data_IF_403005089782
#
_entry.id   IF_403005089782
#
_cell.length_a   1.000
_cell.length_b   1.000
_cell.length_c   1.000
_cell.angle_alpha   90.00
_cell.angle_beta   90.00
_cell.angle_gamma   90.00
#
_symmetry.space_group_name_H-M   'P 1'
#
loop_
_entity.id
_entity.type
_entity.pdbx_description
1 polymer ?
#
# COMPACT_ATOMS: atom_id res chain seq x y z
N UNK A 1 32.13 20.12 20.89
CA UNK A 1 30.71 20.23 21.52
C UNK A 1 29.58 19.81 20.46
N UNK A 2 29.61 20.03 18.80
CA UNK A 2 29.08 20.04 18.00
C UNK A 2 28.82 18.96 17.76
N UNK A 3 30.00 17.89 17.71
CA UNK A 3 29.18 16.14 17.39
C UNK A 3 27.94 15.49 18.62
N UNK A 4 28.17 15.81 19.62
CA UNK A 4 27.38 15.54 21.15
C UNK A 4 25.88 16.03 20.35
N UNK A 5 25.88 17.28 20.14
CA UNK A 5 24.34 18.03 19.63
C UNK A 5 23.46 17.12 18.26
N UNK A 6 24.48 16.92 16.92
CA UNK A 6 24.43 16.11 15.97
C UNK A 6 23.77 14.64 16.18
N UNK A 7 24.22 13.93 16.55
CA UNK A 7 24.09 12.97 16.96
C UNK A 7 22.70 12.32 18.23
N UNK A 8 22.18 13.33 19.46
CA UNK A 8 20.84 13.49 19.82
C UNK A 8 19.92 13.79 18.99
N UNK A 9 20.38 14.95 18.12
CA UNK A 9 18.76 15.22 16.53
C UNK A 9 18.53 13.33 15.62
N UNK A 10 19.74 12.74 15.06
CA UNK A 10 19.60 11.68 14.28
C UNK A 10 18.79 10.59 15.21
N UNK A 11 19.01 11.15 16.53
CA UNK A 11 18.38 9.59 17.75
C UNK A 11 17.19 9.93 17.67
N UNK A 12 16.35 11.06 17.78
CA UNK A 12 15.41 11.74 18.31
C UNK A 12 14.39 11.72 17.29
N UNK A 13 14.93 11.62 15.64
CA UNK A 13 14.10 11.35 14.75
C UNK A 13 13.74 9.96 14.17
N UNK A 14 14.89 9.34 14.61
CA UNK A 14 14.33 7.53 14.66
C UNK A 14 13.41 7.14 15.65
N UNK A 15 13.44 7.27 16.68
CA UNK A 15 12.86 7.35 17.80
C UNK A 15 11.21 7.86 17.13
N UNK A 16 11.04 9.18 16.81
CA UNK A 16 9.97 9.63 16.58
C UNK A 16 8.83 8.55 15.28
N UNK A 17 10.23 8.29 14.09
CA UNK A 17 9.65 7.82 13.20
C UNK A 17 9.35 5.79 13.35
N UNK A 18 10.07 5.46 14.45
CA UNK A 18 9.47 4.14 15.29
C UNK A 18 8.43 4.07 15.80
N UNK A 19 8.17 5.46 16.84
CA UNK A 19 7.15 5.58 17.03
C UNK A 19 5.57 5.92 16.01
N UNK A 20 6.20 6.27 15.04
CA UNK A 20 5.03 6.60 13.90
C UNK A 20 4.47 5.38 13.48
N UNK A 21 5.62 4.82 13.11
CA UNK A 21 5.24 3.00 12.54
C UNK A 21 4.34 2.35 13.62
N UNK A 22 4.79 2.24 14.93
CA UNK A 22 3.82 1.52 16.04
C UNK A 22 2.42 2.00 15.91
N UNK A 23 2.11 3.22 15.63
CA UNK A 23 0.98 4.34 15.98
C UNK A 23 -0.04 3.77 14.57
N UNK A 24 1.09 3.63 13.42
CA UNK A 24 0.43 3.37 11.90
C UNK A 24 0.18 1.96 12.36
N UNK A 25 0.31 0.54 12.61
CA UNK A 25 0.31 -0.78 12.70
C UNK A 25 -1.07 -0.45 13.88
N UNK A 26 -0.99 -0.02 14.99
CA UNK A 26 -1.61 -0.10 16.22
C UNK A 26 -3.29 0.60 15.53
N UNK A 27 -3.03 1.70 14.63
CA UNK A 27 -4.59 2.39 13.72
C UNK A 27 -4.66 1.23 12.48
N UNK A 28 -4.22 0.05 12.31
CA UNK A 28 -4.70 -0.92 11.34
C UNK A 28 -5.01 -2.12 12.62
N UNK A 29 -4.67 -1.98 13.36
CA UNK A 29 -5.58 -2.93 14.14
C UNK A 29 -6.83 -2.52 15.04
N UNK A 30 -7.48 -1.43 14.81
CA UNK A 30 -8.68 -0.69 15.46
C UNK A 30 -10.06 -1.62 14.89
N UNK A 31 -10.33 -1.75 13.29
CA UNK A 31 -11.67 -2.93 13.51
C UNK A 31 -11.55 -3.97 14.43
N UNK A 32 -10.49 -4.45 14.21
CA UNK A 32 -10.37 -5.98 15.18
C UNK A 32 -10.53 -5.55 16.67
N UNK A 33 -9.76 -4.82 17.15
CA UNK A 33 -9.60 -4.08 18.50
C UNK A 33 -11.20 -3.67 19.66
N UNK A 34 -12.05 -2.81 18.34
CA UNK A 34 -12.96 -2.17 18.46
C UNK A 34 -14.20 -2.85 18.35
N UNK A 35 -13.48 -4.54 17.83
CA UNK A 35 -14.17 -5.99 17.99
C UNK A 35 -14.22 -6.42 19.24
N UNK A 36 -13.36 -5.68 20.09
CA UNK A 36 -13.46 -6.92 21.30
C UNK A 36 -12.04 -7.85 21.41
N UNK A 37 -11.41 -7.95 20.16
CA UNK A 37 -9.87 -8.30 20.19
C UNK A 37 -10.09 -10.20 20.65
N UNK A 38 -11.03 -10.35 20.88
CA UNK A 38 -11.08 -11.89 20.95
C UNK A 38 -10.86 -12.52 20.29
N UNK A 39 -10.14 -13.92 20.46
CA UNK A 39 -10.01 -14.57 18.90
C UNK A 39 -11.19 -15.83 18.56
N UNK A 40 -11.07 -15.64 17.10
CA UNK A 40 -12.08 -15.97 17.12
C UNK A 40 -12.31 -17.71 16.74
N UNK A 41 -13.62 -18.13 16.81
CA UNK A 41 -13.59 -19.50 17.79
C UNK A 41 -12.68 -20.74 16.73
N UNK A 42 -12.13 -21.52 17.80
CA UNK A 42 -11.14 -22.25 16.64
C UNK A 42 -11.78 -23.59 17.03
N UNK A 43 -11.78 -24.25 15.96
CA UNK A 43 -12.26 -25.54 15.54
C UNK A 43 -11.55 -26.65 16.57
N UNK A 44 -9.86 -26.21 16.41
CA UNK A 44 -8.75 -27.10 16.92
C UNK A 44 -8.69 -26.80 18.43
N UNK A 45 -9.43 -25.86 19.55
CA UNK A 45 -9.09 -26.18 20.71
C UNK A 45 -9.32 -27.11 21.42
N UNK A 46 -8.10 -27.20 22.02
CA UNK A 46 -7.83 -28.44 23.35
C UNK A 46 -9.41 -28.66 24.30
N UNK A 47 -9.66 -27.61 24.58
CA UNK A 47 -11.11 -27.56 25.70
C UNK A 47 -12.46 -26.55 24.93
N UNK A 48 -13.60 -27.64 25.54
CA UNK A 48 -14.39 -26.84 25.16
C UNK A 48 -14.71 -25.54 25.49
N UNK A 49 -14.98 -24.16 24.75
CA UNK A 49 -14.73 -23.09 24.74
C UNK A 49 -14.99 -22.34 23.69
N UNK A 50 -16.93 -21.57 24.67
CA UNK A 50 -17.66 -20.85 24.02
C UNK A 50 -17.43 -19.72 23.31
N UNK A 51 -17.57 -19.33 22.43
CA UNK A 51 -16.91 -17.78 21.79
C UNK A 51 -16.67 -16.59 22.20
N UNK A 52 -17.99 -16.74 23.42
CA UNK A 52 -17.56 -15.86 24.70
C UNK A 52 -16.34 -15.72 25.68
N UNK A 53 -15.84 -17.06 25.55
CA UNK A 53 -14.76 -17.50 26.59
C UNK A 53 -13.36 -17.48 25.90
N UNK A 54 -13.45 -17.10 24.39
CA UNK A 54 -12.05 -17.53 23.79
C UNK A 54 -11.47 -15.65 24.28
N UNK A 55 -9.81 -16.17 24.51
CA UNK A 55 -9.03 -15.17 24.88
C UNK A 55 -9.12 -13.62 24.27
N UNK A 56 -8.13 -12.95 24.33
CA UNK A 56 -7.92 -11.56 24.09
C UNK A 56 -6.32 -12.06 23.39
N UNK A 57 -6.46 -11.30 21.74
CA UNK A 57 -5.59 -11.76 20.83
C UNK A 57 -5.57 -10.25 19.97
N UNK A 58 -4.08 -9.98 19.47
CA UNK A 58 -3.97 -8.55 19.11
C UNK A 58 -4.29 -8.98 17.47
N UNK A 59 -4.48 -10.19 17.18
CA UNK A 59 -4.81 -10.50 15.78
C UNK A 59 -5.64 -11.57 15.79
N UNK A 60 -6.84 -11.72 14.85
CA UNK A 60 -7.98 -12.68 14.32
C UNK A 60 -7.15 -13.96 14.27
N UNK A 61 -6.09 -14.93 14.33
CA UNK A 61 -5.89 -15.69 14.47
C UNK A 61 -6.72 -16.75 13.93
N UNK A 62 -7.35 -17.24 12.79
CA UNK A 62 -7.99 -18.08 11.96
C UNK A 62 -7.95 -17.93 10.85
N UNK A 63 -8.39 -19.65 10.30
CA UNK A 63 -8.46 -19.88 8.99
C UNK A 63 -9.48 -19.29 8.05
N UNK A 64 -10.64 -18.75 8.77
CA UNK A 64 -12.00 -17.97 8.62
C UNK A 64 -11.55 -16.27 8.33
N UNK A 65 -10.42 -15.91 9.10
CA UNK A 65 -10.12 -14.86 9.16
C UNK A 65 -8.33 -13.99 8.52
N UNK A 66 -8.26 -15.49 7.44
CA UNK A 66 -7.06 -14.98 6.80
C UNK A 66 -6.68 -13.89 5.65
N UNK A 67 -7.82 -13.65 5.37
CA UNK A 67 -7.87 -11.99 4.39
C UNK A 67 -7.74 -10.95 5.68
N UNK A 68 -8.72 -10.90 6.67
CA UNK A 68 -8.52 -10.12 7.70
C UNK A 68 -7.08 -9.67 8.02
N UNK A 69 -6.51 -10.69 8.67
CA UNK A 69 -5.35 -10.61 8.86
C UNK A 69 -4.26 -9.68 8.01
N UNK A 70 -4.14 -10.43 6.99
CA UNK A 70 -3.39 -9.47 5.53
C UNK A 70 -3.92 -7.88 5.35
N UNK A 71 -5.04 -7.82 5.63
CA UNK A 71 -5.54 -5.80 5.42
C UNK A 71 -5.31 -5.39 6.68
N UNK A 72 -5.32 -6.17 7.68
CA UNK A 72 -5.23 -5.30 9.11
C UNK A 72 -3.40 -5.05 8.89
N UNK A 73 -2.66 -5.64 8.29
CA UNK A 73 -1.17 -5.45 8.49
C UNK A 73 -1.18 -4.72 6.67
N UNK A 74 -0.88 -5.14 6.00
CA UNK A 74 -0.95 -4.32 4.67
C UNK A 74 -1.54 -2.49 4.72
N UNK A 75 -3.01 -2.79 4.86
CA UNK A 75 -3.50 -1.21 4.77
C UNK A 75 -2.64 -0.10 5.37
N UNK A 76 -2.51 -0.55 7.19
CA UNK A 76 -1.74 0.71 7.78
C UNK A 76 -0.53 0.83 7.52
N UNK A 77 0.60 -0.24 7.02
CA UNK A 77 1.95 -0.03 6.76
C UNK A 77 1.63 1.00 4.97
N UNK A 78 0.90 0.42 4.10
CA UNK A 78 0.90 1.53 2.54
C UNK A 78 -0.02 2.51 3.07
N UNK A 79 -0.57 2.93 3.86
CA UNK A 79 -1.00 4.13 4.40
C UNK A 79 0.24 5.30 5.26
N UNK A 80 0.87 4.54 5.98
CA UNK A 80 2.50 5.10 6.84
C UNK A 80 3.24 5.29 5.44
N UNK A 81 3.42 4.40 4.34
CA UNK A 81 4.51 4.81 3.61
C UNK A 81 4.11 6.18 2.53
N UNK A 82 2.92 6.02 2.20
CA UNK A 82 2.20 7.47 1.82
C UNK A 82 2.11 8.50 2.84
N UNK A 83 1.89 8.48 4.15
CA UNK A 83 2.08 9.99 5.27
C UNK A 83 3.48 10.04 5.07
N UNK A 84 4.96 9.22 4.70
CA UNK A 84 6.05 9.51 5.13
C UNK A 84 6.66 9.94 3.48
N UNK A 85 5.52 9.75 2.68
CA UNK A 85 5.95 10.32 1.24
C UNK A 85 5.82 11.82 0.98
N UNK A 86 3.99 11.90 1.73
CA UNK A 86 3.62 13.57 1.83
C UNK A 86 4.25 14.36 2.52
N UNK A 87 4.81 14.19 3.93
CA UNK A 87 5.61 14.48 5.14
C UNK A 87 6.81 14.92 4.41
N UNK A 88 7.48 14.66 3.09
CA UNK A 88 8.78 14.48 3.02
C UNK A 88 9.46 16.01 2.96
N UNK A 89 8.32 17.05 2.77
CA UNK A 89 8.99 18.06 2.07
C UNK A 89 8.66 18.77 3.38
N UNK A 90 8.24 18.46 4.62
CA UNK A 90 8.04 19.23 6.15
C UNK A 90 9.08 18.57 6.77
N UNK A 91 8.52 17.27 7.39
CA UNK A 91 9.29 16.82 8.08
C UNK A 91 10.01 15.51 7.46
N UNK A 92 11.37 15.29 8.19
CA UNK A 92 12.37 14.38 7.46
C UNK A 92 12.25 13.47 8.73
N UNK A 93 11.14 13.19 8.39
CA UNK A 93 11.35 10.99 9.36
C UNK A 93 12.33 10.00 8.52
N UNK A 94 13.25 9.34 8.93
CA UNK A 94 14.15 8.54 8.47
C UNK A 94 12.69 7.29 7.80
N UNK A 95 12.31 7.08 6.63
CA UNK A 95 11.49 5.88 6.26
C UNK A 95 11.76 4.38 7.04
N UNK A 96 12.95 4.29 6.99
CA UNK A 96 13.61 2.96 7.73
C UNK A 96 12.91 2.59 8.62
N UNK A 97 13.02 4.04 10.13
CA UNK A 97 12.80 3.99 10.90
C UNK A 97 11.12 3.64 11.32
N UNK A 98 10.07 4.28 10.40
CA UNK A 98 8.83 3.65 10.23
C UNK A 98 8.75 2.53 10.22
N UNK A 99 9.93 2.19 8.89
CA UNK A 99 9.09 0.57 8.96
C UNK A 99 9.78 -0.09 10.15
N UNK A 100 11.04 0.17 10.63
CA UNK A 100 11.44 -0.93 11.99
C UNK A 100 10.05 -0.62 12.69
N UNK A 101 9.54 0.49 13.07
CA UNK A 101 8.33 0.33 13.87
C UNK A 101 7.26 -0.55 14.09
N UNK A 102 6.95 -0.12 12.26
CA UNK A 102 5.72 -1.41 11.99
C UNK A 102 5.80 -2.80 11.92
N UNK A 103 7.37 -3.30 11.77
CA UNK A 103 7.83 -4.37 11.87
C UNK A 103 7.72 -4.75 13.59
N UNK A 104 8.03 -4.29 14.16
CA UNK A 104 8.18 -4.27 15.73
C UNK A 104 6.69 -4.57 16.11
N UNK A 105 5.82 -3.42 15.81
CA UNK A 105 4.49 -3.96 15.86
C UNK A 105 4.03 -5.08 15.41
N UNK A 106 3.99 -5.79 14.15
CA UNK A 106 3.58 -6.62 13.63
C UNK A 106 4.00 -7.67 14.35
N UNK A 107 5.33 -7.95 14.51
CA UNK A 107 5.58 -8.83 15.42
C UNK A 107 5.59 -9.08 16.54
N UNK A 108 5.12 -8.17 17.45
CA UNK A 108 4.72 -8.09 18.90
C UNK A 108 3.08 -8.78 18.66
N UNK A 109 2.18 -8.36 18.10
CA UNK A 109 0.98 -8.84 17.73
C UNK A 109 0.91 -10.31 17.30
N UNK A 110 1.78 -10.61 16.58
CA UNK A 110 1.83 -12.07 16.32
C UNK A 110 2.77 -12.87 17.16
N UNK A 111 3.49 -12.47 17.81
CA UNK A 111 4.11 -13.36 19.23
C UNK A 111 2.96 -13.39 20.12
N UNK A 112 2.37 -12.45 20.33
CA UNK A 112 1.37 -12.51 21.56
C UNK A 112 0.28 -12.91 21.13
N UNK A 113 -0.58 -13.38 19.87
CA UNK A 113 -1.44 -14.10 19.29
C UNK A 113 -1.04 -15.62 19.31
N UNK A 114 0.01 -15.58 18.57
CA UNK A 114 0.40 -17.06 18.32
C UNK A 114 0.95 -17.90 19.79
N UNK A 115 1.26 -16.99 20.64
CA UNK A 115 1.51 -18.02 22.31
C UNK A 115 0.41 -17.76 22.66
N UNK A 116 -0.92 -17.31 22.79
CA UNK A 116 -2.00 -17.49 22.98
C UNK A 116 -2.90 -18.52 22.41
N UNK A 117 -2.83 -18.71 20.98
CA UNK A 117 -2.90 -20.16 20.17
C UNK A 117 -2.58 -21.27 20.35
N UNK A 118 -0.71 -21.37 20.49
CA UNK A 118 -0.19 -22.17 20.96
C UNK A 118 -0.53 -22.83 21.99
N UNK A 119 -0.83 -22.31 23.20
CA UNK A 119 -1.24 -23.08 24.22
C UNK A 119 -2.69 -23.17 24.85
N UNK A 120 -3.49 -22.76 23.88
CA UNK A 120 -5.07 -23.24 23.51
C UNK A 120 -5.16 -24.65 22.86
N UNK A 121 -4.28 -25.01 21.64
CA UNK A 121 -4.05 -26.23 21.01
C UNK A 121 -3.15 -27.10 21.31
N UNK A 122 -2.48 -26.72 22.39
CA UNK A 122 -1.57 -27.85 23.29
C UNK A 122 -0.68 -28.28 22.29
N UNK A 123 -0.22 -27.13 21.56
CA UNK A 123 0.88 -27.41 20.57
C UNK A 123 2.25 -28.53 21.20
N UNK A 124 2.51 -29.34 20.47
CA UNK A 124 3.31 -30.28 21.39
C UNK A 124 2.89 -31.40 22.07
N UNK A 125 1.83 -31.40 23.19
CA UNK A 125 1.14 -32.55 23.46
C UNK A 125 -0.07 -33.54 23.40
N UNK A 126 -0.53 -32.52 21.96
CA UNK A 126 -1.27 -33.12 20.98
C UNK A 126 -0.62 -33.84 19.56
N UNK A 127 -0.85 -35.66 19.50
CA UNK A 127 -0.88 -36.48 18.47
C UNK A 127 -1.22 -35.78 17.02
N UNK A 128 -2.27 -34.82 16.78
CA UNK A 128 -3.14 -34.66 15.84
C UNK A 128 -2.37 -33.93 14.82
N UNK A 129 -1.83 -34.35 13.58
CA UNK A 129 -1.08 -33.66 12.91
C UNK A 129 -1.35 -31.82 12.27
N UNK A 130 -2.89 -32.21 12.66
CA UNK A 130 -3.70 -30.82 11.56
C UNK A 130 -3.41 -29.77 12.54
N UNK A 131 -3.20 -29.87 14.18
CA UNK A 131 -2.73 -28.92 14.59
C UNK A 131 -1.29 -27.92 14.15
N UNK A 132 -0.54 -29.17 13.80
CA UNK A 132 0.76 -28.08 13.47
C UNK A 132 0.69 -27.49 12.23
N UNK A 133 -0.06 -27.97 11.20
CA UNK A 133 -0.57 -27.91 9.99
C UNK A 133 -1.13 -26.04 9.95
N UNK A 134 -1.83 -26.64 10.92
CA UNK A 134 -3.10 -25.49 10.86
C UNK A 134 -2.25 -24.21 11.37
N UNK A 135 -1.49 -24.35 12.66
CA UNK A 135 -0.65 -23.64 13.72
C UNK A 135 0.57 -22.83 12.25
N UNK A 136 1.31 -23.56 12.02
CA UNK A 136 2.20 -23.04 10.80
C UNK A 136 2.04 -22.55 9.75
N UNK A 137 0.71 -23.28 9.22
CA UNK A 137 0.01 -23.10 7.98
C UNK A 137 -0.03 -20.97 8.38
N UNK A 138 -0.81 -21.02 9.14
CA UNK A 138 -1.24 -19.54 9.58
C UNK A 138 0.11 -18.53 9.91
N UNK A 139 0.94 -19.03 10.69
CA UNK A 139 2.12 -18.13 11.25
C UNK A 139 2.48 -17.96 9.72
N UNK A 140 2.86 -18.98 8.68
CA UNK A 140 3.90 -18.64 7.54
C UNK A 140 2.92 -17.48 6.51
N UNK A 141 1.98 -17.49 6.72
CA UNK A 141 0.44 -16.38 5.88
C UNK A 141 0.87 -15.31 6.49
N UNK A 142 1.01 -15.41 8.38
CA UNK A 142 1.52 -14.04 8.59
C UNK A 142 2.55 -13.20 8.61
N UNK A 143 3.73 -14.04 8.48
CA UNK A 143 4.57 -13.99 8.22
C UNK A 143 5.00 -13.50 6.43
N UNK A 144 3.81 -13.86 5.66
CA UNK A 144 4.51 -13.48 4.20
C UNK A 144 3.42 -12.16 4.52
N UNK A 145 2.16 -11.90 5.31
CA UNK A 145 1.64 -10.58 5.05
C UNK A 145 2.43 -9.22 5.59
N UNK A 146 3.06 -9.78 6.69
CA UNK A 146 4.32 -8.83 7.10
C UNK A 146 5.16 -8.05 6.31
N UNK A 147 5.23 -9.00 5.12
CA UNK A 147 6.70 -9.07 4.17
C UNK A 147 6.00 -7.88 3.22
N UNK A 148 4.48 -8.42 2.88
CA UNK A 148 3.77 -7.49 1.86
C UNK A 148 3.64 -6.46 2.64
N UNK A 149 3.29 -5.64 4.12
CA UNK A 149 3.14 -5.07 4.40
C UNK A 149 4.55 -3.91 4.45
N UNK A 150 5.70 -4.74 4.71
CA UNK A 150 6.77 -3.81 4.02
C UNK A 150 7.32 -3.76 2.90
N UNK A 151 6.84 -4.73 1.95
CA UNK A 151 6.99 -3.69 0.64
C UNK A 151 6.25 -3.00 -0.03
N UNK A 152 4.58 -2.69 0.85
CA UNK A 152 3.85 -1.81 0.34
C UNK A 152 4.26 -0.49 1.12
N UNK A 153 4.69 -0.27 2.24
CA UNK A 153 5.62 0.77 3.08
C UNK A 153 6.72 0.96 1.95
N UNK A 154 7.63 0.32 1.52
CA UNK A 154 8.25 0.40 0.83
C UNK A 154 8.38 1.22 -1.00
N UNK A 155 7.44 0.31 -1.23
CA UNK A 155 6.76 0.78 -2.64
C UNK A 155 5.94 2.21 -2.58
N UNK A 156 5.89 2.43 -1.43
CA UNK A 156 4.84 4.22 -1.66
C UNK A 156 5.35 5.16 -0.96
N UNK A 157 6.52 4.55 0.45
CA UNK A 157 7.16 6.03 1.06
C UNK A 157 8.08 6.56 -0.05
N UNK A 158 8.37 5.78 -1.73
CA UNK A 158 9.60 6.08 -2.66
C UNK A 158 9.32 7.75 -3.21
N UNK A 159 10.35 8.12 -2.99
CA UNK A 159 10.19 9.65 -4.09
C UNK A 159 9.55 9.45 -5.23
N UNK A 160 10.05 8.10 -6.19
CA UNK A 160 9.67 8.34 -7.19
C UNK A 160 7.85 8.02 -7.35
N UNK A 161 7.18 8.43 -8.32
CA UNK A 161 5.88 7.88 -8.48
C UNK A 161 5.25 6.29 -9.22
N UNK A 162 6.28 5.77 -9.72
CA UNK A 162 5.83 4.62 -10.51
C UNK A 162 5.41 3.19 -8.96
N UNK A 163 6.54 3.06 -8.48
CA UNK A 163 6.66 2.47 -7.05
C UNK A 163 5.04 2.63 -6.45
N UNK A 164 4.99 4.04 -5.79
CA UNK A 164 4.61 4.37 -5.13
C UNK A 164 2.90 4.16 -5.79
N UNK A 165 2.61 4.52 -7.00
CA UNK A 165 1.12 4.32 -8.11
C UNK A 165 1.33 2.68 -7.63
N UNK A 166 1.69 1.89 -7.90
CA UNK A 166 1.79 0.19 -8.17
C UNK A 166 1.65 -0.28 -6.42
N UNK A 167 1.81 0.55 -5.25
CA UNK A 167 1.59 0.17 -3.65
C UNK A 167 0.63 0.63 -3.80
N UNK A 168 0.15 1.82 -3.98
CA UNK A 168 -1.46 1.83 -3.84
C UNK A 168 -2.62 1.29 -4.71
N UNK A 169 -1.94 1.25 -5.90
CA UNK A 169 -3.07 0.03 -6.63
C UNK A 169 -2.79 -1.48 -6.19
N UNK A 170 -1.66 -1.95 -5.71
CA UNK A 170 -2.08 -3.22 -4.85
C UNK A 170 -2.60 -2.89 -3.48
N UNK A 171 -2.74 -1.89 -2.94
CA UNK A 171 -3.52 -2.01 -1.88
C UNK A 171 -5.36 -1.91 -1.36
N UNK A 172 -5.68 -1.27 -2.98
CA UNK A 172 -6.51 -0.78 -3.34
C UNK A 172 -8.22 -1.81 -2.72
N UNK A 173 -7.73 -2.71 -3.02
CA UNK A 173 -8.36 -3.77 -2.45
C UNK A 173 -8.18 -4.61 -0.92
N UNK A 174 -7.25 -4.54 -0.11
CA UNK A 174 -6.55 -4.40 1.24
C UNK A 174 -7.90 -3.58 1.71
N UNK A 175 -7.74 -1.98 1.01
CA UNK A 175 -8.42 -0.61 1.76
C UNK A 175 -9.66 -1.12 2.03
N UNK A 176 -10.48 -1.54 0.44
CA UNK A 176 -12.10 -1.70 0.76
C UNK A 176 -12.22 -2.85 1.97
N UNK A 177 -11.23 -3.87 1.89
CA UNK A 177 -11.57 -5.22 2.82
C UNK A 177 -11.65 -4.92 4.23
N UNK A 178 -10.28 -3.48 4.32
CA UNK A 178 -10.10 -3.01 5.90
C UNK A 178 -11.10 -2.53 5.94
N UNK A 179 -12.07 -1.30 5.21
CA UNK A 179 -12.91 -0.54 5.47
C UNK A 179 -14.43 -1.46 5.79
N UNK A 180 -14.69 -2.45 5.34
CA UNK A 180 -15.50 -3.87 5.49
C UNK A 180 -15.80 -4.16 7.14
N UNK A 181 -14.38 -4.30 7.48
CA UNK A 181 -13.99 -5.00 8.80
C UNK A 181 -14.64 -3.77 9.89
N UNK A 182 -13.99 -2.38 9.37
CA UNK A 182 -14.01 -1.28 10.18
C UNK A 182 -15.38 -0.73 10.50
N UNK A 183 -16.17 -0.98 9.79
CA UNK A 183 -17.76 -0.58 9.58
C UNK A 183 -18.64 -1.87 10.20
N UNK A 184 -18.02 -3.25 10.07
CA UNK A 184 -18.37 -4.49 10.62
C UNK A 184 -18.56 -4.43 11.69
N UNK A 185 -17.60 -4.03 12.49
CA UNK A 185 -16.71 -3.97 13.74
C UNK A 185 -17.67 -2.64 14.61
N UNK A 186 -18.38 -1.26 13.82
CA UNK A 186 -18.33 -0.21 14.75
C UNK A 186 -20.36 -0.64 14.60
N UNK A 187 -20.97 -1.67 13.59
CA UNK A 187 -22.50 -1.54 13.47
C UNK A 187 -22.69 -2.54 14.16
N UNK A 188 -22.16 -3.62 14.86
CA UNK A 188 -22.68 -4.53 15.80
C UNK A 188 -23.30 -5.58 14.88
N UNK A 189 -23.79 -6.48 15.90
CA UNK A 189 -24.30 -8.05 15.41
C UNK A 189 -25.39 -7.45 14.33
N UNK A 190 -26.16 -8.08 12.81
CA UNK A 190 -26.96 -7.79 12.82
C UNK A 190 -27.32 -6.54 11.96
N UNK A 191 -26.77 -5.72 12.00
CA UNK A 191 -26.77 -4.39 11.76
C UNK A 191 -26.23 -3.68 10.39
N UNK A 192 -25.46 -4.76 9.68
CA UNK A 192 -24.53 -3.95 8.18
C UNK A 192 -25.27 -3.43 7.29
N UNK A 193 -24.63 -2.89 7.15
CA UNK A 193 -25.56 -1.57 5.84
C UNK A 193 -25.16 -1.92 4.44
N UNK A 194 -26.48 -1.99 4.10
CA UNK A 194 -26.41 -2.81 2.73
C UNK A 194 -25.33 -2.19 1.23
N UNK A 195 -25.51 -0.88 1.89
CA UNK A 195 -24.47 0.13 0.96
C UNK A 195 -23.02 -0.80 0.68
N UNK A 196 -22.62 -1.45 1.77
CA UNK A 196 -21.10 -1.58 1.87
C UNK A 196 -20.74 -2.86 0.46
N UNK A 197 -22.21 -3.84 0.20
CA UNK A 197 -21.61 -4.47 -0.58
C UNK A 197 -21.22 -3.85 -1.96
N UNK A 198 -21.81 -2.47 -2.40
CA UNK A 198 -21.56 -1.71 -3.15
C UNK A 198 -19.93 -0.85 -3.03
N UNK A 199 -19.77 -0.63 -2.06
CA UNK A 199 -18.33 -0.10 -1.66
C UNK A 199 -17.42 -0.81 -2.25
N UNK A 200 -17.61 -2.38 -1.20
CA UNK A 200 -16.15 -3.57 -1.29
C UNK A 200 -15.88 -3.27 -2.69
N UNK A 201 -17.06 -3.49 -3.81
CA UNK A 201 -16.78 -3.85 -4.96
C UNK A 201 -16.19 -2.97 -5.72
N UNK A 202 -16.61 -1.68 -5.37
CA UNK A 202 -16.12 -0.13 -6.51
C UNK A 202 -15.13 0.64 -6.10
N UNK A 203 -14.74 0.60 -4.47
CA UNK A 203 -14.07 1.52 -3.92
C UNK A 203 -12.34 1.21 -4.66
N UNK A 204 -11.93 -0.27 -4.75
CA UNK A 204 -10.93 -0.39 -5.41
C UNK A 204 -10.63 0.38 -6.77
N UNK A 205 -11.81 -0.01 -7.81
CA UNK A 205 -11.54 0.50 -9.37
C UNK A 205 -11.41 2.12 -8.78
N UNK A 206 -12.18 2.99 -8.04
CA UNK A 206 -11.80 4.41 -7.86
C UNK A 206 -10.53 4.51 -7.79
N UNK A 207 -10.20 3.74 -6.87
CA UNK A 207 -8.52 3.78 -5.90
C UNK A 207 -7.66 3.76 -6.85
N UNK A 208 -7.63 3.14 -7.96
CA UNK A 208 -6.94 2.47 -8.81
C UNK A 208 -7.24 3.30 -10.08
N UNK A 209 -8.04 3.81 -10.21
CA UNK A 209 -8.55 5.28 -11.87
C UNK A 209 -7.81 5.95 -10.98
N UNK A 210 -8.17 6.78 -9.35
CA UNK A 210 -7.69 8.00 -9.17
C UNK A 210 -5.76 7.69 -9.57
N UNK A 211 -5.56 6.90 -8.76
CA UNK A 211 -3.64 6.80 -8.89
C UNK A 211 -3.56 6.34 -9.93
N UNK A 212 -3.74 5.85 -11.40
CA UNK A 212 -3.57 6.30 -12.88
C UNK A 212 -3.66 7.49 -13.29
N UNK A 213 -4.63 8.32 -12.36
CA UNK A 213 -5.07 9.79 -12.71
C UNK A 213 -3.82 10.40 -12.04
N UNK A 214 -3.53 10.00 -10.69
CA UNK A 214 -2.37 10.96 -10.60
C UNK A 214 -0.99 10.29 -11.43
N UNK A 215 -0.96 9.48 -11.65
CA UNK A 215 0.66 9.06 -12.07
C UNK A 215 0.68 9.24 -13.51
N UNK A 216 0.00 9.46 -13.98
CA UNK A 216 -0.01 10.10 -15.96
C UNK A 216 -0.32 8.98 -16.97
N UNK A 217 -0.34 9.69 -17.87
CA UNK A 217 -0.26 8.62 -19.59
C UNK A 217 1.18 9.58 -20.07
N UNK A 218 2.62 8.96 -20.05
CA UNK A 218 3.83 9.00 -20.89
C UNK A 218 4.24 7.70 -21.57
N UNK A 219 5.08 8.10 -22.57
CA UNK A 219 5.88 6.84 -23.33
C UNK A 219 6.49 5.73 -22.32
N UNK A 220 6.49 4.94 -22.70
CA UNK A 220 7.49 3.19 -21.91
C UNK A 220 6.86 2.68 -20.98
N UNK A 221 7.47 3.34 -20.22
CA UNK A 221 7.61 2.92 -18.56
C UNK A 221 6.57 3.02 -17.70
N UNK A 222 5.60 3.72 -18.45
CA UNK A 222 4.48 4.43 -17.51
C UNK A 222 3.21 3.15 -17.96
N UNK A 223 3.28 2.70 -19.21
CA UNK A 223 2.53 1.34 -19.43
C UNK A 223 2.36 0.86 -18.91
N UNK A 224 3.67 0.12 -18.48
CA UNK A 224 4.11 -1.34 -17.60
C UNK A 224 3.20 -1.06 -15.86
N UNK A 225 3.10 0.27 -15.71
CA UNK A 225 2.67 0.26 -14.08
C UNK A 225 1.22 0.28 -14.58
N UNK A 226 0.91 1.51 -15.44
CA UNK A 226 -0.83 0.63 -15.90
C UNK A 226 -1.11 -0.16 -16.07
N UNK A 227 -0.63 -1.35 -16.24
CA UNK A 227 -0.87 -2.55 -16.59
C UNK A 227 -1.18 -3.68 -15.65
N UNK A 228 0.53 -3.43 -14.92
CA UNK A 228 0.36 -3.85 -13.85
C UNK A 228 -0.89 -3.52 -12.14
N UNK A 229 -1.07 -2.44 -12.33
CA UNK A 229 -2.19 -1.53 -11.59
C UNK A 229 -3.60 -2.43 -11.94
N UNK A 230 -3.85 -1.89 -13.44
CA UNK A 230 -5.37 -2.90 -13.71
C UNK A 230 -5.14 -4.41 -13.63
N UNK A 231 -3.76 -5.23 -13.97
CA UNK A 231 -3.94 -6.34 -13.71
C UNK A 231 -4.35 -6.88 -12.41
N UNK A 232 -3.02 -5.97 -11.17
CA UNK A 232 -3.19 -5.96 -9.89
C UNK A 232 -4.96 -6.18 -8.95
N UNK A 233 -5.91 -4.76 -9.98
CA UNK A 233 -7.52 -4.76 -9.53
C UNK A 233 -7.87 -5.64 -10.18
N UNK A 234 -7.71 -7.01 -11.23
CA UNK A 234 -8.22 -7.87 -11.70
C UNK A 234 -7.75 -9.00 -10.92
N UNK A 235 -7.02 -9.55 -10.56
CA UNK A 235 -6.10 -10.64 -9.95
C UNK A 235 -6.48 -10.80 -8.75
N UNK A 236 -6.47 -9.80 -7.64
CA UNK A 236 -5.89 -9.03 -6.03
C UNK A 236 -7.47 -9.61 -5.57
N UNK A 237 -8.83 -9.72 -6.13
CA UNK A 237 -10.02 -9.33 -5.22
C UNK A 237 -10.40 -10.72 -5.63
N UNK A 238 -10.44 -11.76 -6.90
CA UNK A 238 -10.13 -13.05 -7.70
C UNK A 238 -9.00 -13.76 -6.60
N UNK A 239 -8.18 -13.55 -6.48
CA UNK A 239 -7.17 -14.81 -5.36
C UNK A 239 -7.41 -14.42 -4.05
N UNK A 240 -8.11 -13.35 -3.42
CA UNK A 240 -8.63 -13.55 -1.89
C UNK A 240 -9.94 -14.36 -2.05
N UNK A 241 -10.61 -14.47 -2.47
CA UNK A 241 -12.22 -14.81 -2.36
C UNK A 241 -11.51 -16.64 -2.67
N UNK A 242 -11.15 -16.95 -3.93
CA UNK A 242 -10.45 -18.30 -4.11
C UNK A 242 -9.96 -18.94 -3.22
N UNK A 243 -8.62 -18.22 -2.48
CA UNK A 243 -7.55 -18.44 -1.29
C UNK A 243 -9.10 -19.10 0.02
N UNK A 244 -9.61 -17.66 0.05
CA UNK A 244 -10.26 -17.51 1.45
C UNK A 244 -11.80 -19.18 1.07
N UNK A 245 -12.09 -19.25 0.09
CA UNK A 245 -12.86 -20.54 0.14
C UNK A 245 -12.16 -21.81 0.32
N UNK A 246 -11.06 -22.45 -0.19
CA UNK A 246 -10.49 -23.29 -0.24
C UNK A 246 -9.68 -23.09 1.83
N UNK A 247 -9.16 -22.24 1.94
CA UNK A 247 -8.61 -22.37 3.03
C UNK A 247 -10.16 -22.34 4.56
N UNK A 248 -11.31 -22.35 4.18
CA UNK A 248 -12.45 -22.18 4.71
C UNK A 248 -13.07 -23.69 4.53
N UNK A 249 -13.20 -24.57 4.00
CA UNK A 249 -13.64 -25.50 3.53
C UNK A 249 -13.13 -26.71 4.12
N UNK A 250 -11.64 -26.93 4.10
CA UNK A 250 -10.91 -28.46 4.30
C UNK A 250 -9.61 -28.08 5.11
N UNK A 251 -8.95 -27.08 5.80
CA UNK A 251 -8.20 -27.11 6.92
C UNK A 251 -8.14 -28.54 7.68
N UNK A 252 -9.51 -28.59 8.50
CA UNK A 252 -9.86 -29.45 9.09
C UNK A 252 -9.80 -30.97 8.69
N UNK A 253 -9.57 -31.12 7.39
CA UNK A 253 -9.33 -32.61 6.95
C UNK A 253 -7.80 -32.71 6.67
N UNK A 254 -6.85 -31.56 6.37
CA UNK A 254 -5.76 -31.65 6.55
C UNK A 254 -5.26 -31.83 4.85
N UNK A 255 -6.17 -32.30 3.81
CA UNK A 255 -5.83 -32.26 2.27
C UNK A 255 -5.97 -31.45 1.93
N UNK A 256 -4.65 -30.33 1.44
CA UNK A 256 -3.92 -29.44 0.83
C UNK A 256 -3.96 -29.49 -0.83
N UNK A 257 -4.05 -30.82 -1.47
CA UNK A 257 -4.43 -30.91 -2.32
C UNK A 257 -5.85 -30.67 -2.71
N UNK A 258 -6.57 -31.08 -2.17
CA UNK A 258 -8.27 -30.48 -2.06
C UNK A 258 -8.82 -29.50 -2.39
N UNK A 259 -8.04 -28.73 -0.94
CA UNK A 259 -8.29 -27.35 -0.78
C UNK A 259 -7.32 -26.29 -1.85
N UNK A 260 -6.29 -26.79 -2.68
CA UNK A 260 -5.60 -25.71 -4.02
C UNK A 260 -7.00 -26.35 -5.31
N UNK A 261 -6.93 -27.58 -5.22
CA UNK A 261 -7.99 -27.77 -6.25
C UNK A 261 -9.30 -26.71 -6.42
N UNK A 262 -9.86 -26.87 -5.21
CA UNK A 262 -10.73 -25.89 -5.08
C UNK A 262 -11.01 -24.51 -5.40
N UNK A 263 -9.45 -24.11 -4.71
CA UNK A 263 -9.46 -22.84 -4.81
C UNK A 263 -9.45 -22.09 -6.64
N UNK A 264 -8.74 -23.25 -7.52
CA UNK A 264 -8.40 -23.40 -8.70
C UNK A 264 -9.67 -23.29 -9.29
N UNK A 265 -10.12 -23.54 -8.89
CA UNK A 265 -11.19 -24.13 -9.78
C UNK A 265 -12.74 -22.75 -9.72
N UNK A 266 -12.42 -22.10 -8.45
CA UNK A 266 -13.51 -20.89 -8.01
C UNK A 266 -12.74 -19.83 -9.10
N UNK A 267 -11.30 -20.08 -8.64
CA UNK A 267 -10.58 -18.40 -9.53
C UNK A 267 -10.84 -17.90 -10.62
N UNK A 268 -11.36 -18.83 -11.78
CA UNK A 268 -11.46 -18.15 -13.01
C UNK A 268 -12.85 -17.34 -13.34
N UNK A 269 -13.89 -17.98 -12.46
CA UNK A 269 -15.09 -17.50 -11.94
C UNK A 269 -15.40 -16.23 -11.56
N UNK A 270 -14.34 -15.93 -10.43
CA UNK A 270 -14.27 -14.84 -9.99
C UNK A 270 -13.68 -13.53 -10.74
N UNK A 271 -12.43 -13.86 -11.28
CA UNK A 271 -11.96 -13.01 -12.61
C UNK A 271 -13.08 -12.63 -13.25
N UNK A 272 -13.88 -13.21 -13.73
CA UNK A 272 -15.05 -12.46 -14.94
C UNK A 272 -15.94 -11.88 -14.26
N UNK A 273 -15.59 -12.04 -12.85
CA UNK A 273 -16.73 -10.79 -12.02
C UNK A 273 -15.78 -9.15 -11.94
N UNK A 274 -14.46 -9.52 -11.94
CA UNK A 274 -13.94 -8.45 -11.92
C UNK A 274 -13.42 -7.56 -13.11
N UNK A 275 -14.38 -7.88 -14.09
CA UNK A 275 -14.05 -7.44 -15.20
C UNK A 275 -14.88 -5.94 -15.13
N UNK A 276 -15.77 -5.81 -15.14
CA UNK A 276 -16.53 -4.50 -14.68
C UNK A 276 -15.73 -3.82 -14.04
N UNK A 277 -15.16 -3.84 -12.48
CA UNK A 277 -14.18 -2.90 -11.79
C UNK A 277 -13.12 -2.50 -12.59
N UNK A 278 -12.53 -3.26 -13.59
CA UNK A 278 -11.28 -2.81 -14.16
C UNK A 278 -11.39 -1.72 -15.47
N UNK A 279 -12.80 -2.15 -15.72
CA UNK A 279 -13.22 -1.21 -16.90
C UNK A 279 -13.64 0.38 -16.36
N UNK A 280 -14.15 0.23 -15.38
CA UNK A 280 -14.34 1.32 -14.37
C UNK A 280 -12.98 2.15 -14.38
N UNK A 281 -12.15 1.53 -13.97
CA UNK A 281 -10.85 1.96 -13.19
C UNK A 281 -10.11 2.63 -14.40
N UNK A 282 -10.29 1.78 -15.56
CA UNK A 282 -9.44 1.97 -16.82
C UNK A 282 -9.81 3.91 -17.56
N UNK A 283 -11.90 3.39 -17.05
CA UNK A 283 -12.30 4.67 -18.10
C UNK A 283 -12.49 6.10 -17.21
N UNK A 284 -11.95 5.83 -15.79
CA UNK A 284 -11.42 7.17 -14.39
C UNK A 284 -10.01 7.50 -14.93
N UNK A 285 -8.84 6.68 -15.04
CA UNK A 285 -7.48 7.01 -15.45
C UNK A 285 -7.59 7.67 -16.92
N UNK A 286 -8.15 7.13 -17.54
CA UNK A 286 -8.07 7.58 -19.31
C UNK A 286 -8.79 9.10 -19.23
N UNK A 287 -9.77 9.21 -18.45
CA UNK A 287 -10.59 10.51 -18.55
C UNK A 287 -9.83 11.24 -18.19
N UNK A 288 -9.28 11.28 -16.31
CA UNK A 288 -8.31 12.05 -16.22
C UNK A 288 -7.26 12.79 -16.93
N UNK A 289 -6.37 11.30 -17.82
CA UNK A 289 -5.76 12.01 -18.36
C UNK A 289 -6.00 12.63 -19.97
N UNK A 290 -7.21 12.81 -20.28
CA UNK A 290 -7.52 13.47 -21.02
C UNK A 290 -8.02 14.85 -20.98
N UNK A 291 -8.21 15.09 -19.83
CA UNK A 291 -8.31 16.36 -19.22
C UNK A 291 -7.64 17.43 -18.88
N UNK A 292 -6.49 16.22 -18.51
CA UNK A 292 -4.86 17.05 -18.00
C UNK A 292 -4.59 17.39 -19.68
N UNK A 293 -4.91 16.85 -20.87
CA UNK A 293 -4.34 17.25 -22.26
C UNK A 293 -4.57 18.33 -22.47
N UNK A 294 -6.36 18.35 -22.42
CA UNK A 294 -7.22 19.14 -23.05
C UNK A 294 -6.60 21.06 -22.34
N UNK A 295 -6.48 20.21 -20.99
CA UNK A 295 -5.84 21.53 -20.21
C UNK A 295 -4.44 22.19 -20.86
N UNK A 296 -3.74 21.25 -20.69
CA UNK A 296 -2.39 21.73 -21.60
C UNK A 296 -2.46 22.77 -22.28
N UNK A 297 -3.52 22.19 -23.57
CA UNK A 297 -3.41 22.64 -24.63
C UNK A 297 -4.11 24.26 -24.95
N UNK A 298 -5.43 24.49 -23.77
CA UNK A 298 -5.73 26.04 -23.48
C UNK A 298 -4.67 26.29 -22.47
N UNK A 299 -3.83 26.05 -22.03
CA UNK A 299 -3.00 26.91 -21.16
C UNK A 299 -1.37 27.14 -22.38
N UNK A 300 -1.69 27.57 -23.68
CA UNK A 300 -1.01 28.32 -24.27
C UNK A 300 -1.69 28.96 -25.21
N UNK A 301 -1.67 30.45 -24.13
CA UNK A 301 -1.74 31.53 -25.35
C UNK A 301 -1.02 31.59 -26.49
N UNK A 302 -1.85 31.69 -27.44
CA UNK A 302 -1.56 32.25 -29.17
C UNK A 302 0.11 32.82 -28.54
N UNK A 303 1.04 32.04 -29.13
CA UNK A 303 2.33 32.62 -29.28
C UNK A 303 2.30 33.89 -29.95
N UNK A 304 2.13 35.20 -29.70
CA UNK A 304 2.07 36.41 -30.28
C UNK A 304 3.02 36.81 -30.73
N UNK A 305 2.85 36.26 -32.23
CA UNK A 305 4.18 36.66 -33.23
C UNK A 305 5.53 37.42 -32.78
N UNK A 306 6.37 37.52 -32.41
CA UNK A 306 7.40 38.33 -31.45
C UNK A 306 7.24 39.14 -33.41
N UNK A 307 6.30 40.40 -33.15
CA UNK A 307 6.82 41.58 -34.03
C UNK A 307 7.98 42.26 -33.59
N UNK A 308 8.67 41.76 -33.13
CA UNK A 308 10.25 42.86 -32.94
C UNK A 308 11.48 42.58 -33.97
N UNK A 309 11.02 41.51 -35.16
CA UNK A 309 12.13 41.36 -35.90
C UNK A 309 11.98 42.29 -37.05
N UNK A 310 10.90 43.48 -36.69
CA UNK A 310 11.44 44.28 -37.55
C UNK A 310 12.28 45.70 -37.09
N UNK A 311 12.98 45.39 -35.84
CA UNK A 311 13.89 46.10 -35.53
C UNK A 311 15.22 45.65 -35.37
N UNK A 312 15.39 44.38 -35.24
CA UNK A 312 16.81 44.05 -35.86
C UNK A 312 17.25 44.41 -36.73
N UNK A 313 16.92 44.65 -37.66
CA UNK A 313 17.59 45.12 -39.32
C UNK A 313 18.14 46.66 -39.34
N UNK A 314 16.99 47.36 -38.01
CA UNK A 314 17.66 48.94 -38.11
C UNK A 314 19.00 48.72 -36.98
N UNK A 315 19.10 48.30 -36.30
CA UNK A 315 20.19 47.76 -35.17
C UNK A 315 21.65 47.47 -36.08
N UNK A 316 21.38 46.98 -36.80
CA UNK A 316 22.54 46.08 -37.63
C UNK A 316 22.96 47.15 -38.87
N UNK A 317 22.44 47.81 -39.37
CA UNK A 317 22.00 48.89 -40.15
C UNK A 317 22.76 50.20 -39.88
N UNK A 318 22.70 50.40 -37.77
CA UNK A 318 23.51 51.48 -37.76
C UNK A 318 24.86 51.02 -36.74
N UNK A 319 25.28 49.46 -36.58
CA UNK A 319 26.44 49.31 -36.41
C UNK A 319 27.22 48.94 -37.70
N UNK A 320 27.13 49.43 -38.83
CA UNK A 320 27.81 49.64 -40.21
C UNK A 320 28.33 51.07 -39.95
N UNK A 321 27.89 51.76 -39.46
CA UNK A 321 28.21 53.44 -39.77
C UNK A 321 28.96 54.11 -38.56
N UNK A 322 29.08 53.45 -37.33
CA UNK A 322 30.18 53.71 -36.33
C UNK A 322 31.60 53.54 -36.87
N UNK A 323 32.52 54.80 -36.60
CA UNK A 323 33.86 54.53 -37.14
C UNK A 323 34.39 54.05 -35.33
N UNK A 324 35.31 53.02 -36.23
CA UNK A 324 36.80 52.08 -35.61
C UNK A 324 37.05 53.23 -34.18
N UNK A 325 36.74 52.54 -33.28
CA UNK A 325 37.31 53.32 -32.05
C UNK A 325 38.57 51.94 -31.62
N UNK A 326 39.56 52.16 -31.91
CA UNK A 326 41.17 51.40 -31.56
C UNK A 326 41.28 51.47 -29.95
N UNK A 327 41.69 50.78 -29.90
CA UNK A 327 42.58 49.95 -28.27
C UNK A 327 42.23 49.36 -27.16
N UNK A 328 42.74 48.76 -26.46
CA UNK A 328 43.79 48.51 -25.85
C UNK A 328 43.76 47.28 -25.33
N UNK A 329 45.43 46.62 -25.73
CA UNK A 329 45.61 45.32 -25.22
C UNK A 329 45.81 45.56 -23.63
N UNK A 330 45.82 44.62 -22.93
CA UNK A 330 46.57 43.90 -21.62
C UNK A 330 46.07 42.68 -21.17
N UNK A 331 47.12 41.96 -21.55
CA UNK A 331 48.01 41.43 -20.48
C UNK A 331 48.28 40.69 -19.63
N UNK A 332 48.65 39.21 -19.74
CA UNK A 332 49.66 38.45 -19.13
C UNK A 332 49.38 37.88 -17.52
N UNK A 333 49.20 37.27 -16.87
CA UNK A 333 50.35 36.52 -15.90
C UNK A 333 49.69 35.41 -15.31
N UNK A 334 50.60 34.28 -14.90
CA UNK A 334 50.28 32.51 -14.87
C UNK A 334 50.77 32.36 -12.90
N UNK A 335 50.39 31.12 -12.98
CA UNK A 335 51.08 30.07 -12.34
C UNK A 335 50.74 29.88 -10.96
N UNK A 336 50.92 28.50 -10.40
CA UNK A 336 51.48 28.27 -8.98
C UNK A 336 49.65 27.65 -7.67
N UNK A 337 49.80 26.13 -7.92
CA UNK A 337 50.42 25.26 -7.31
C UNK A 337 49.57 23.98 -7.58
#
# INVERSE_FOLDING_TARGET
>A
MTETAATSSHLRRSLEGVAAGVVAAAAGLLPWLVGGGRLPLQNLWANETLPGGMPFVLLPVSQYKAITLLVLLVVPAVAAGLAVRAAASRVALPAWSVAAGLLLAHAGATAQSFVVVARGLELGQTVDARVGLYFFGLLGGVVASILLAQAGFLLTSRASRGPAALGLSLAATPLAYWLNEAVAALSGPGQYPAIMSGVVRWLPAVVVGLTLAWYGLRPGRQIAVWAAALAALWVTPALFVSLQYGLGMRILRGDVGEMLSASAQLFPQVLELMVAPVAVALALGLAAAAARAGLARRGRPGRVAPEGRRHANQREARRLASPMRASCTRESAPVLA
#
